data_IF_186716296369
#
_entry.id   IF_186716296369
#
_cell.length_a   1.000
_cell.length_b   1.000
_cell.length_c   1.000
_cell.angle_alpha   90.00
_cell.angle_beta   90.00
_cell.angle_gamma   90.00
#
_symmetry.space_group_name_H-M   'P 1'
#
loop_
_entity.id
_entity.type
_entity.pdbx_description
1 polymer ?
#
# COMPACT_ATOMS: atom_id res chain seq x y z
N UNK A 1 -9.75 -1.19 -6.42
CA UNK A 1 -9.81 -0.05 -5.11
C UNK A 1 -9.97 -1.12 -4.77
N UNK A 2 -8.97 -0.62 -3.00
CA UNK A 2 -8.50 -1.18 -1.90
C UNK A 2 -8.95 -0.08 -1.07
N UNK A 3 -9.87 -0.79 0.49
CA UNK A 3 -10.34 0.13 1.26
C UNK A 3 -9.33 -0.22 2.22
N UNK A 4 -9.08 0.72 3.91
CA UNK A 4 -7.97 0.50 4.76
C UNK A 4 -8.74 -0.40 5.73
N UNK A 5 -8.25 -1.07 6.08
CA UNK A 5 -8.63 -2.19 6.87
C UNK A 5 -8.53 -1.95 8.32
N UNK A 6 -8.10 -0.85 8.78
CA UNK A 6 -8.18 0.24 10.07
C UNK A 6 -9.39 1.02 9.82
N UNK A 7 -9.83 1.79 8.68
CA UNK A 7 -10.60 3.15 8.96
C UNK A 7 -11.31 2.92 7.86
N UNK A 8 -11.36 1.41 6.72
CA UNK A 8 -12.43 1.70 5.83
C UNK A 8 -12.75 2.67 4.76
N UNK A 9 -11.87 3.69 5.41
CA UNK A 9 -11.37 4.65 4.14
C UNK A 9 -10.99 4.14 2.41
N UNK A 10 -11.04 4.42 1.43
CA UNK A 10 -10.53 4.19 0.09
C UNK A 10 -9.04 4.66 0.51
N UNK A 11 -7.77 3.58 0.01
CA UNK A 11 -6.67 3.54 0.22
C UNK A 11 -6.33 4.50 -1.47
N UNK A 12 -5.74 4.96 -1.67
CA UNK A 12 -4.81 5.20 -3.21
C UNK A 12 -3.99 4.24 -3.37
N UNK A 13 -4.00 3.26 -4.47
CA UNK A 13 -3.19 3.18 -5.02
C UNK A 13 -1.58 4.12 -5.60
N UNK A 14 -0.78 3.10 -5.06
CA UNK A 14 0.95 3.93 -5.15
C UNK A 14 1.49 3.55 -6.30
N UNK A 15 1.61 2.50 -7.10
CA UNK A 15 2.55 2.01 -7.68
C UNK A 15 2.34 2.84 -9.33
N UNK A 16 3.54 2.86 -9.49
CA UNK A 16 3.94 3.67 -10.53
C UNK A 16 3.64 2.89 -12.11
N UNK A 17 3.79 3.68 -12.91
CA UNK A 17 4.06 3.60 -14.30
C UNK A 17 2.95 2.39 -15.00
N UNK A 18 1.96 2.61 -15.68
CA UNK A 18 1.01 1.44 -16.30
C UNK A 18 2.01 0.12 -17.26
N UNK A 19 3.02 0.45 -17.85
CA UNK A 19 3.69 -0.34 -18.80
C UNK A 19 4.49 -1.77 -17.95
N UNK A 20 4.30 -1.41 -17.17
CA UNK A 20 4.28 -3.30 -16.32
C UNK A 20 3.83 -3.27 -15.39
N UNK A 21 2.62 -4.09 -15.28
CA UNK A 21 1.95 -4.69 -14.18
C UNK A 21 2.52 -5.56 -13.46
N UNK A 22 3.26 -4.39 -12.26
CA UNK A 22 3.99 -4.76 -11.13
C UNK A 22 3.79 -6.30 -10.54
N UNK A 23 4.09 -7.10 -9.76
CA UNK A 23 3.79 -8.18 -9.28
C UNK A 23 2.60 -8.15 -7.83
N UNK A 24 3.72 -6.37 -7.42
CA UNK A 24 3.29 -5.98 -6.02
C UNK A 24 2.26 -4.93 -6.18
N UNK A 25 1.30 -4.39 -5.28
CA UNK A 25 0.27 -3.63 -5.41
C UNK A 25 0.54 -2.72 -3.43
N UNK A 26 1.13 -1.70 -4.16
CA UNK A 26 1.20 -0.80 -2.74
C UNK A 26 0.20 0.27 -2.75
N UNK A 27 -0.59 -0.01 -1.40
CA UNK A 27 -1.81 1.12 -1.09
C UNK A 27 -1.57 2.16 0.22
N UNK A 28 -1.82 3.41 -0.38
CA UNK A 28 -1.68 4.15 1.00
C UNK A 28 -3.35 4.89 1.16
N UNK A 29 -3.34 4.95 3.33
CA UNK A 29 -4.39 5.09 3.68
C UNK A 29 -4.27 6.54 4.03
N UNK A 30 -4.55 7.78 3.21
CA UNK A 30 -4.17 9.26 4.13
C UNK A 30 -4.66 9.68 5.25
N UNK A 31 -5.77 9.00 5.73
CA UNK A 31 -6.73 8.65 7.15
C UNK A 31 -6.08 8.40 8.09
N UNK A 32 -5.45 6.55 8.18
CA UNK A 32 -4.93 5.79 9.38
C UNK A 32 -3.42 6.63 8.91
N UNK A 33 -2.96 6.93 8.14
CA UNK A 33 -1.38 7.30 7.96
C UNK A 33 -0.80 5.47 7.61
N UNK A 34 -0.95 4.80 7.02
CA UNK A 34 -0.81 3.32 6.51
C UNK A 34 -0.67 2.47 5.46
N UNK A 35 0.38 2.16 5.16
CA UNK A 35 1.11 1.42 3.87
C UNK A 35 0.26 0.55 3.81
N UNK A 36 -0.12 -0.43 2.39
CA UNK A 36 -0.72 -1.62 2.71
C UNK A 36 0.26 -2.05 0.87
N UNK A 37 0.70 -3.01 1.29
CA UNK A 37 1.30 -3.72 -0.05
C UNK A 37 0.75 -5.31 0.10
N UNK A 38 0.02 -5.43 -1.19
CA UNK A 38 -0.63 -6.34 -1.55
C UNK A 38 0.62 -7.24 -2.59
N UNK A 39 0.94 -8.23 -2.09
CA UNK A 39 1.74 -8.93 -3.09
C UNK A 39 0.81 -9.86 -4.51
N UNK A 40 1.88 -10.84 -5.14
CA UNK A 40 1.21 -11.55 -6.28
C UNK A 40 0.63 -12.63 -6.16
N UNK A 41 0.75 -13.07 -4.80
CA UNK A 41 -0.22 -14.40 -4.05
C UNK A 41 -1.49 -14.06 -3.25
N UNK A 42 -1.92 -12.82 -3.39
CA UNK A 42 -2.61 -12.26 -2.40
C UNK A 42 -2.31 -11.76 -0.94
N UNK A 43 -1.63 -12.39 -0.67
CA UNK A 43 -0.93 -11.94 0.93
C UNK A 43 -0.49 -10.35 0.54
N UNK A 44 -1.60 -9.52 2.20
CA UNK A 44 -1.25 -8.29 2.62
C UNK A 44 -0.98 -7.59 3.50
N UNK A 45 0.77 -7.32 3.49
CA UNK A 45 0.86 -6.44 4.47
C UNK A 45 0.67 -5.24 4.77
N UNK A 46 0.75 -4.71 5.77
CA UNK A 46 0.40 -3.73 6.80
C UNK A 46 1.59 -2.76 7.88
N UNK A 47 1.77 -2.16 7.07
CA UNK A 47 2.92 -1.03 7.71
C UNK A 47 2.33 0.25 8.37
N UNK A 48 2.46 0.73 9.40
CA UNK A 48 2.06 2.15 10.06
C UNK A 48 3.26 2.76 8.91
N UNK A 49 3.09 4.44 8.67
CA UNK A 49 3.77 4.81 8.02
C UNK A 49 5.01 5.58 9.20
N UNK A 50 5.23 5.18 10.14
CA UNK A 50 6.49 5.30 11.29
C UNK A 50 7.71 5.17 10.58
N UNK A 51 8.29 6.44 10.15
CA UNK A 51 9.64 6.50 9.49
C UNK A 51 10.29 5.00 9.24
N UNK A 52 9.54 4.61 8.23
CA UNK A 52 10.64 3.66 7.34
C UNK A 52 11.84 4.57 6.55
N UNK A 53 12.39 5.68 7.48
CA UNK A 53 13.77 6.18 7.18
C UNK A 53 15.23 5.01 7.22
N UNK A 54 14.88 4.01 6.73
CA UNK A 54 15.93 3.46 6.84
C UNK A 54 17.21 2.61 5.96
N UNK A 55 17.78 2.93 5.10
CA UNK A 55 19.27 2.24 4.63
C UNK A 55 18.91 2.42 2.88
N UNK A 56 18.91 3.47 2.45
CA UNK A 56 20.93 3.09 1.67
C UNK A 56 20.75 4.83 0.91
#
# INVERSE_FOLDING_TARGET
MMNCPVCGAMMVWLNGSVLHDPPTKFYECRQCKINVTKLADGTIETEPQEEQQAAQ
#
